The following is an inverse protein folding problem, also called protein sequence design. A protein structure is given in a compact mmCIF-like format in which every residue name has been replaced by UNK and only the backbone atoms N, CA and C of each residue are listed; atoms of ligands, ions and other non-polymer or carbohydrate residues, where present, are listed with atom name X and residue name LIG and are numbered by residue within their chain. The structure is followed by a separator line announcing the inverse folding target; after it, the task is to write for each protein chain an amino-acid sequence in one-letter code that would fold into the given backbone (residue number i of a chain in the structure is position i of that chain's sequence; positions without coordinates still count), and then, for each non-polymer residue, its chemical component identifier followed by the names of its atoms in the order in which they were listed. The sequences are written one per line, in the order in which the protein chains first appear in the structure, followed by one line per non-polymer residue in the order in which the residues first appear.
data_IF_108261042326
#
_entry.id   IF_108261042326
#
_cell.length_a   1.000
_cell.length_b   1.000
_cell.length_c   1.000
_cell.angle_alpha   90.00
_cell.angle_beta   90.00
_cell.angle_gamma   90.00
#
_symmetry.space_group_name_H-M   'P 1'
#
loop_
_entity.id
_entity.type
_entity.pdbx_description
1 polymer ?
#
# COMPACT_ATOMS: atom_id res chain seq x y z
N UNK A 1 28.04 -28.00 24.32
CA UNK A 1 27.45 -26.95 23.82
C UNK A 1 26.27 -27.03 22.93
N UNK A 2 25.37 -28.44 22.68
CA UNK A 2 24.20 -28.72 22.13
C UNK A 2 23.15 -28.67 23.23
N UNK A 3 23.24 -28.81 24.63
CA UNK A 3 22.11 -28.76 25.05
C UNK A 3 21.15 -27.35 25.55
N UNK A 4 22.01 -26.17 25.44
CA UNK A 4 21.64 -24.75 25.67
C UNK A 4 20.79 -24.07 24.63
N UNK A 5 20.77 -24.85 23.55
CA UNK A 5 19.77 -24.17 22.21
C UNK A 5 18.13 -24.90 22.52
N UNK A 6 18.49 -26.06 23.06
CA UNK A 6 16.76 -26.91 22.97
C UNK A 6 15.80 -26.64 24.63
N UNK A 7 16.76 -25.86 25.12
CA UNK A 7 15.77 -25.37 26.35
C UNK A 7 15.37 -23.77 26.28
N UNK A 8 16.21 -23.25 25.25
CA UNK A 8 15.80 -21.58 24.81
C UNK A 8 14.96 -21.78 23.70
N UNK A 9 14.75 -22.76 22.73
CA UNK A 9 13.69 -23.40 21.90
C UNK A 9 12.34 -23.35 22.61
N UNK A 10 12.09 -24.17 23.73
CA UNK A 10 11.52 -24.80 24.50
C UNK A 10 10.57 -23.73 25.13
N UNK A 11 11.80 -22.49 25.51
CA UNK A 11 11.19 -21.60 26.43
C UNK A 11 10.56 -20.57 25.99
N UNK A 12 11.07 -20.32 24.46
CA UNK A 12 10.62 -19.49 23.26
C UNK A 12 9.14 -19.80 22.99
N UNK A 13 9.10 -21.34 22.43
CA UNK A 13 8.17 -21.88 22.26
C UNK A 13 6.77 -21.87 23.04
N UNK A 14 7.34 -21.43 24.49
CA UNK A 14 6.18 -21.46 25.51
C UNK A 14 5.29 -20.07 26.10
N UNK A 15 6.31 -19.22 25.30
CA UNK A 15 6.00 -18.22 25.57
C UNK A 15 5.56 -17.50 24.34
N UNK A 16 5.73 -17.85 23.33
CA UNK A 16 5.00 -17.64 21.96
C UNK A 16 3.36 -18.16 22.20
N UNK A 17 3.01 -19.26 22.23
CA UNK A 17 2.09 -20.04 22.36
C UNK A 17 1.00 -19.46 24.11
N UNK A 18 2.01 -18.38 24.87
CA UNK A 18 0.60 -17.89 25.60
C UNK A 18 0.65 -16.69 26.15
N UNK A 19 1.50 -15.36 24.60
CA UNK A 19 0.89 -14.77 23.81
C UNK A 19 -0.10 -14.92 22.59
N UNK A 20 -0.15 -15.81 22.27
CA UNK A 20 -1.27 -15.97 21.17
C UNK A 20 -2.74 -16.55 21.78
N UNK A 21 -2.22 -17.54 22.98
CA UNK A 21 -3.73 -17.82 23.88
C UNK A 21 -4.13 -16.45 24.18
N UNK A 22 -3.31 -15.63 25.17
CA UNK A 22 -3.65 -14.13 25.63
C UNK A 22 -4.33 -13.31 24.82
N UNK A 23 -4.23 -13.20 23.38
CA UNK A 23 -4.02 -12.68 22.47
C UNK A 23 -5.44 -13.02 21.14
N UNK A 24 -6.05 -14.58 21.44
CA UNK A 24 -6.86 -15.28 21.15
C UNK A 24 -7.83 -14.83 22.17
N UNK A 25 -7.97 -14.66 23.56
CA UNK A 25 -8.53 -14.32 24.65
C UNK A 25 -9.24 -13.07 24.59
N UNK A 26 -8.10 -11.98 24.37
CA UNK A 26 -8.56 -10.58 24.32
C UNK A 26 -9.37 -10.05 22.88
N UNK A 27 -8.92 -10.91 21.89
CA UNK A 27 -9.93 -11.20 20.32
C UNK A 27 -11.61 -11.69 21.02
N UNK A 28 -11.57 -12.68 21.94
CA UNK A 28 -12.52 -13.57 21.96
C UNK A 28 -13.46 -12.30 23.07
N UNK A 29 -12.52 -11.09 23.88
CA UNK A 29 -13.47 -10.37 24.79
C UNK A 29 -13.64 -9.14 24.22
N UNK A 30 -13.25 -8.65 23.39
CA UNK A 30 -13.27 -7.59 22.44
C UNK A 30 -14.41 -7.53 21.64
N UNK A 31 -14.86 -9.07 20.94
CA UNK A 31 -15.75 -9.24 20.03
C UNK A 31 -17.30 -9.88 21.41
N UNK A 32 -16.95 -10.22 22.43
CA UNK A 32 -17.73 -10.43 23.18
C UNK A 32 -18.64 -8.74 23.57
N UNK A 33 -17.49 -8.17 24.02
CA UNK A 33 -18.21 -6.79 24.70
C UNK A 33 -18.41 -6.02 23.52
N UNK A 34 -18.77 -5.89 22.30
CA UNK A 34 -19.24 -5.52 20.81
C UNK A 34 -20.33 -6.10 20.66
N UNK A 35 -21.19 -7.22 21.42
CA UNK A 35 -22.76 -7.51 21.05
C UNK A 35 -23.15 -6.48 22.04
N UNK A 36 -22.79 -5.33 22.37
CA UNK A 36 -23.39 -4.30 23.11
C UNK A 36 -23.60 -3.03 22.13
N UNK A 37 -25.08 -2.51 21.58
CA UNK A 37 -24.63 -1.67 21.27
C UNK A 37 -24.31 -0.56 21.03
N UNK A 38 -23.45 0.12 19.44
CA UNK A 38 -22.69 0.96 20.05
C UNK A 38 -23.36 2.31 21.01
N UNK A 39 -24.88 2.36 20.83
CA UNK A 39 -25.74 3.43 21.84
C UNK A 39 -25.62 3.07 23.06
N UNK A 40 -25.67 1.84 23.25
CA UNK A 40 -25.34 1.18 24.96
C UNK A 40 -24.58 1.62 25.33
N UNK A 41 -23.19 1.21 24.89
CA UNK A 41 -22.01 2.10 24.99
C UNK A 41 -21.92 3.64 24.92
N UNK A 42 -22.58 4.35 24.41
CA UNK A 42 -22.58 5.97 24.36
C UNK A 42 -23.57 6.30 25.82
N UNK A 43 -24.09 5.00 26.22
CA UNK A 43 -25.01 5.83 26.89
C UNK A 43 -24.72 5.28 28.44
N UNK A 44 -23.88 4.34 28.58
CA UNK A 44 -22.64 3.66 30.14
C UNK A 44 -22.39 4.74 30.11
N UNK A 45 -21.52 4.80 28.86
CA UNK A 45 -20.33 6.20 29.31
C UNK A 45 -20.60 7.35 29.56
N UNK A 46 -22.12 7.54 29.25
CA UNK A 46 -22.42 9.22 30.32
C UNK A 46 -22.76 8.97 31.00
N UNK A 47 -22.63 7.89 31.28
CA UNK A 47 -23.42 7.64 33.37
C UNK A 47 -21.81 7.24 34.33
N UNK A 48 -21.10 6.60 33.58
CA UNK A 48 -19.70 6.48 34.39
C UNK A 48 -19.38 7.55 34.79
N UNK A 49 -18.64 7.32 35.91
CA UNK A 49 -17.24 7.97 36.93
C UNK A 49 -16.10 8.29 36.15
N UNK A 50 -15.29 9.02 36.04
CA UNK A 50 -14.13 9.13 35.47
C UNK A 50 -13.23 8.14 35.89
N UNK A 51 -13.28 7.52 37.45
CA UNK A 51 -12.34 6.78 37.61
C UNK A 51 -12.60 5.72 36.98
N UNK A 52 -13.84 5.41 36.60
CA UNK A 52 -14.62 3.95 35.99
C UNK A 52 -14.11 4.34 34.61
N UNK A 53 -14.08 5.45 33.86
CA UNK A 53 -13.71 5.69 32.44
C UNK A 53 -12.19 5.54 32.12
N UNK A 54 -11.89 5.65 33.06
CA UNK A 54 -10.03 5.73 33.11
C UNK A 54 -9.85 4.11 32.95
N UNK A 55 -10.51 3.59 33.75
CA UNK A 55 -10.22 1.81 33.85
C UNK A 55 -10.81 1.27 33.04
N UNK A 56 -11.97 1.26 32.20
CA UNK A 56 -12.16 0.83 30.62
C UNK A 56 -11.28 1.17 30.02
N UNK A 57 -10.46 2.22 29.52
CA UNK A 57 -9.58 2.89 29.28
C UNK A 57 -8.10 1.89 29.11
N UNK A 58 -7.57 1.65 30.50
CA UNK A 58 -6.73 0.84 31.05
C UNK A 58 -6.79 -0.50 30.22
N UNK A 59 -7.98 -0.82 30.56
CA UNK A 59 -7.88 -1.95 30.22
C UNK A 59 -8.11 -2.52 28.59
N UNK A 60 -8.99 -1.73 27.89
CA UNK A 60 -8.64 -1.58 25.99
C UNK A 60 -7.27 -1.42 25.80
N UNK A 61 -6.37 -0.65 26.55
CA UNK A 61 -5.22 -0.27 25.90
C UNK A 61 -4.55 -1.86 25.97
N UNK A 62 -4.64 -2.39 27.04
CA UNK A 62 -3.93 -3.69 27.09
C UNK A 62 -4.30 -4.95 26.48
N UNK A 63 -5.35 -4.63 25.77
CA UNK A 63 -6.25 -6.12 24.77
C UNK A 63 -5.51 -5.48 23.28
N UNK A 64 -5.46 -3.91 23.31
CA UNK A 64 -4.50 -3.61 21.80
C UNK A 64 -3.05 -3.85 21.77
N UNK A 65 -2.55 -3.74 23.51
CA UNK A 65 -1.19 -4.36 23.52
C UNK A 65 -0.80 -5.64 23.57
N UNK A 66 -1.97 -6.39 24.14
CA UNK A 66 -1.78 -8.02 23.56
C UNK A 66 -1.79 -8.54 22.14
N UNK A 67 -2.46 -7.94 21.10
CA UNK A 67 -2.67 -7.91 19.99
C UNK A 67 -1.62 -7.65 19.11
N UNK A 68 -1.02 -6.32 19.54
CA UNK A 68 0.08 -5.79 18.95
C UNK A 68 1.31 -6.90 19.58
N UNK A 69 1.62 -7.34 20.66
CA UNK A 69 2.51 -7.90 20.96
C UNK A 69 2.38 -9.34 20.11
N UNK A 70 1.13 -9.98 19.99
CA UNK A 70 0.45 -10.96 18.99
C UNK A 70 1.33 -11.01 17.83
N UNK A 71 1.37 -10.36 16.96
CA UNK A 71 1.79 -9.64 15.73
C UNK A 71 3.11 -9.86 15.87
N UNK A 72 3.83 -8.94 16.27
CA UNK A 72 5.42 -8.98 16.27
C UNK A 72 5.71 -10.14 16.38
N UNK A 73 4.91 -11.17 17.75
CA UNK A 73 5.59 -12.28 17.61
C UNK A 73 5.46 -13.35 16.48
N UNK A 74 3.85 -13.29 16.40
CA UNK A 74 3.78 -13.73 14.49
C UNK A 74 5.11 -13.36 13.59
N UNK A 75 5.13 -12.10 13.60
CA UNK A 75 6.25 -12.00 12.83
C UNK A 75 7.72 -12.39 12.51
N UNK A 76 7.86 -12.95 13.60
CA UNK A 76 9.27 -13.37 14.46
C UNK A 76 8.57 -14.83 14.13
N UNK A 77 8.06 -15.49 14.34
CA UNK A 77 7.75 -16.56 14.38
C UNK A 77 7.47 -17.43 12.72
N UNK A 78 6.44 -16.56 12.19
CA UNK A 78 6.61 -16.39 10.70
C UNK A 78 7.87 -16.45 9.99
N UNK A 79 8.93 -17.12 9.75
CA UNK A 79 9.95 -16.58 8.41
C UNK A 79 9.53 -15.75 7.74
N UNK A 80 8.90 -14.21 7.89
CA UNK A 80 8.24 -13.70 7.19
C UNK A 80 9.53 -12.98 6.10
N UNK A 81 11.12 -13.33 6.14
CA UNK A 81 12.10 -13.34 5.67
C UNK A 81 12.03 -14.42 3.93
N UNK A 82 12.04 -15.46 5.05
CA UNK A 82 11.50 -17.11 3.89
C UNK A 82 10.18 -16.77 3.13
N UNK A 83 9.40 -16.49 3.28
CA UNK A 83 7.82 -16.27 2.42
C UNK A 83 7.87 -15.56 1.56
N UNK A 84 8.98 -13.58 2.12
CA UNK A 84 9.22 -13.01 0.92
C UNK A 84 10.15 -13.49 -0.15
N UNK A 85 10.95 -14.37 0.08
CA UNK A 85 12.04 -14.74 -0.76
C UNK A 85 11.70 -15.86 -1.77
N UNK A 86 10.66 -16.39 -1.50
CA UNK A 86 9.83 -17.39 -2.08
C UNK A 86 9.01 -16.90 -3.38
N UNK A 87 8.09 -16.01 -2.28
CA UNK A 87 7.75 -14.96 -3.41
C UNK A 87 8.51 -14.35 -4.89
N UNK A 88 9.58 -14.07 -4.36
CA UNK A 88 10.27 -13.17 -5.07
C UNK A 88 10.75 -14.06 -6.14
N UNK A 89 11.10 -15.27 -5.81
CA UNK A 89 11.88 -16.40 -7.13
C UNK A 89 10.45 -16.68 -8.17
N UNK A 90 9.21 -16.50 -7.60
CA UNK A 90 8.16 -16.88 -8.54
C UNK A 90 7.06 -15.17 -8.92
N UNK A 91 7.27 -14.27 -8.30
CA UNK A 91 6.40 -13.32 -8.76
C UNK A 91 7.37 -12.45 -7.95
N UNK A 92 7.74 -11.27 -8.46
CA UNK A 92 9.29 -10.26 -8.16
C UNK A 92 8.21 -9.36 -7.35
N UNK A 93 7.14 -8.92 -8.16
CA UNK A 93 6.35 -7.33 -8.13
C UNK A 93 5.93 -8.08 -6.80
N UNK A 94 4.55 -9.16 -6.61
CA UNK A 94 4.18 -9.49 -5.59
C UNK A 94 4.78 -9.44 -4.04
N UNK A 95 6.36 -10.00 -4.35
CA UNK A 95 7.14 -10.30 -3.40
C UNK A 95 7.26 -8.65 -2.55
N UNK A 96 7.77 -7.43 -3.45
CA UNK A 96 7.51 -6.28 -3.65
C UNK A 96 6.60 -6.00 -2.79
N UNK A 97 5.04 -5.77 -3.32
CA UNK A 97 4.69 -5.01 -2.57
C UNK A 97 3.99 -6.04 -1.07
N UNK A 98 4.17 -6.99 -1.15
CA UNK A 98 3.86 -7.71 0.50
C UNK A 98 5.09 -7.31 1.54
N UNK A 99 6.57 -7.14 0.61
CA UNK A 99 7.53 -6.52 1.53
C UNK A 99 7.44 -5.57 2.07
N UNK A 100 6.68 -4.33 1.08
CA UNK A 100 5.91 -2.79 1.78
C UNK A 100 5.14 -3.23 3.04
N UNK A 101 3.77 -4.07 2.42
CA UNK A 101 2.87 -4.01 3.50
C UNK A 101 3.33 -4.87 4.34
N UNK A 102 4.04 -5.57 4.79
CA UNK A 102 4.82 -6.22 6.10
C UNK A 102 5.35 -5.09 6.92
N UNK A 103 6.42 -4.88 6.17
CA UNK A 103 7.04 -3.21 6.70
C UNK A 103 6.28 -2.21 7.50
N UNK A 104 5.22 -1.90 6.66
CA UNK A 104 3.66 -1.00 6.85
C UNK A 104 3.45 -1.71 8.70
N UNK A 105 3.04 -2.51 8.01
CA UNK A 105 2.41 -3.50 9.11
C UNK A 105 3.29 -3.39 10.64
N UNK A 106 4.56 -4.08 10.31
CA UNK A 106 5.52 -3.99 11.90
C UNK A 106 5.86 -2.45 12.07
N UNK A 107 5.71 -1.67 11.72
CA UNK A 107 5.91 0.05 11.78
C UNK A 107 4.56 0.39 12.62
N UNK A 108 3.44 0.32 12.28
CA UNK A 108 2.07 0.30 13.02
C UNK A 108 1.83 -0.42 14.57
N UNK A 109 2.30 -1.43 14.25
CA UNK A 109 2.02 -2.64 15.01
C UNK A 109 3.24 -2.18 16.57
N UNK A 110 4.45 -1.68 15.74
CA UNK A 110 5.21 -0.76 17.08
C UNK A 110 4.95 0.00 17.76
N UNK A 111 4.55 1.37 16.49
CA UNK A 111 3.90 2.44 17.16
C UNK A 111 2.60 2.06 17.97
N UNK A 112 1.92 1.30 18.05
CA UNK A 112 0.79 1.00 18.68
C UNK A 112 0.60 -0.32 19.92
N UNK A 113 2.32 -0.90 20.15
CA UNK A 113 2.73 -0.70 21.43
C UNK A 113 3.41 -0.18 22.23
N UNK A 114 4.54 0.99 21.57
CA UNK A 114 5.00 1.89 21.73
C UNK A 114 3.34 2.98 22.69
N UNK A 115 2.21 3.24 22.19
CA UNK A 115 1.48 4.16 22.78
C UNK A 115 0.37 3.22 23.60
N UNK A 116 0.27 1.92 23.68
CA UNK A 116 -0.04 1.12 24.58
C UNK A 116 0.69 0.71 25.74
N UNK A 117 1.91 1.11 25.45
CA UNK A 117 3.06 1.51 26.84
C UNK A 117 3.22 2.54 27.45
N UNK A 118 2.92 3.60 26.52
CA UNK A 118 3.41 4.89 27.23
C UNK A 118 2.24 6.10 26.83
N UNK A 119 0.96 5.04 27.36
CA UNK A 119 -0.38 6.07 27.63
C UNK A 119 -0.69 7.59 27.38
N UNK A 120 0.14 7.68 28.86
CA UNK A 120 0.22 8.77 29.34
C UNK A 120 1.10 9.91 28.23
N UNK A 121 2.08 9.56 27.65
CA UNK A 121 3.09 10.52 26.89
C UNK A 121 2.39 10.39 25.27
N UNK A 122 1.92 9.55 25.07
CA UNK A 122 1.06 9.20 23.69
C UNK A 122 -0.19 10.44 23.08
N UNK A 123 -0.02 11.65 22.44
CA UNK A 123 -1.46 11.86 21.63
C UNK A 123 -2.58 10.91 21.39
N UNK A 124 -3.50 10.71 21.45
CA UNK A 124 -4.60 9.44 21.48
C UNK A 124 -3.90 8.17 21.55
N UNK A 125 -3.45 7.63 22.74
CA UNK A 125 -2.41 6.53 22.80
C UNK A 125 -3.72 5.54 22.59
N UNK A 126 -4.80 5.61 22.65
CA UNK A 126 -6.24 4.69 22.03
C UNK A 126 -5.92 3.99 20.83
N UNK A 127 -6.23 5.57 20.14
CA UNK A 127 -6.12 5.55 18.72
C UNK A 127 -5.12 4.56 17.89
N UNK A 128 -3.87 5.05 18.63
CA UNK A 128 -2.84 4.33 17.76
C UNK A 128 -2.63 3.02 18.28
N UNK A 129 -2.71 2.81 19.72
CA UNK A 129 -3.02 0.94 20.08
C UNK A 129 -3.81 0.53 19.21
N UNK A 130 -4.79 0.56 18.76
CA UNK A 130 -6.09 0.07 18.58
C UNK A 130 -5.82 -0.09 16.76
N UNK A 131 -4.95 1.01 16.49
CA UNK A 131 -4.54 0.81 14.88
C UNK A 131 -3.32 -0.39 14.84
N UNK A 132 -2.42 -0.35 15.66
CA UNK A 132 -1.65 -1.25 16.03
C UNK A 132 -2.41 -3.19 15.72
N UNK A 133 -3.00 -2.74 16.76
CA UNK A 133 -3.43 -4.29 17.14
C UNK A 133 -4.60 -4.66 15.29
N UNK A 134 -5.20 -3.58 14.79
CA UNK A 134 -6.03 -3.72 13.54
C UNK A 134 -4.36 -4.23 12.41
N UNK A 135 -3.25 -3.54 12.70
CA UNK A 135 -2.50 -4.28 11.34
C UNK A 135 -1.52 -5.21 12.30
N UNK A 136 -1.72 -5.71 13.36
CA UNK A 136 -1.20 -7.09 13.86
C UNK A 136 -2.33 -7.98 13.49
N UNK A 137 -3.89 -7.80 13.43
CA UNK A 137 -4.57 -9.42 12.76
C UNK A 137 -4.66 -9.12 11.03
N UNK A 138 -4.33 -8.07 10.59
CA UNK A 138 -4.74 -7.79 9.28
C UNK A 138 -2.67 -9.00 8.78
N UNK A 139 -2.04 -8.24 9.36
CA UNK A 139 -0.39 -9.18 8.86
C UNK A 139 -1.12 -10.27 9.20
N UNK A 140 -1.45 -11.34 10.23
CA UNK A 140 -1.29 -12.80 10.56
C UNK A 140 -2.26 -13.42 9.79
N UNK A 141 -3.82 -12.86 8.94
CA UNK A 141 -4.66 -12.83 8.09
C UNK A 141 -3.69 -13.04 6.70
N UNK A 142 -2.40 -12.14 6.29
CA UNK A 142 -2.32 -11.71 4.93
C UNK A 142 -1.04 -13.15 4.98
N UNK A 143 -0.23 -13.26 5.70
CA UNK A 143 0.41 -14.45 6.23
C UNK A 143 -0.10 -15.51 6.22
N UNK A 144 -1.09 -15.79 6.78
CA UNK A 144 -1.82 -17.15 6.61
C UNK A 144 -2.23 -17.73 5.37
N UNK A 145 -3.01 -16.45 4.71
CA UNK A 145 -2.95 -16.82 2.98
C UNK A 145 -2.10 -17.15 2.02
N UNK A 146 -0.74 -16.58 2.39
CA UNK A 146 0.57 -16.43 1.63
C UNK A 146 0.76 -18.57 1.86
N UNK A 147 0.98 -18.75 3.16
CA UNK A 147 0.71 -20.00 3.25
C UNK A 147 0.48 -20.45 2.30
N UNK A 148 -0.75 -20.74 1.99
CA UNK A 148 -1.71 -21.62 0.92
C UNK A 148 -1.42 -21.27 -0.51
N UNK A 149 -0.24 -20.39 -0.39
CA UNK A 149 0.45 -20.47 -1.96
C UNK A 149 0.54 -21.59 -2.59
N UNK A 150 1.27 -23.04 -1.89
CA UNK A 150 1.74 -24.43 -2.64
C UNK A 150 0.21 -24.88 -2.75
N UNK A 151 -1.33 -24.52 -2.67
CA UNK A 151 -2.46 -25.16 -2.71
C UNK A 151 -3.43 -24.49 -3.48
N UNK A 152 -3.28 -23.40 -3.18
CA UNK A 152 -4.41 -22.06 -4.12
C UNK A 152 -3.30 -21.35 -5.32
N UNK A 153 -3.64 -20.90 -6.58
CA UNK A 153 -3.77 -20.18 -7.42
C UNK A 153 -3.62 -18.71 -7.14
N UNK A 154 -2.46 -18.17 -6.93
CA UNK A 154 -1.89 -16.84 -6.50
C UNK A 154 -3.24 -15.65 -6.65
N UNK A 155 -3.80 -15.98 -8.01
CA UNK A 155 -4.86 -14.37 -8.03
C UNK A 155 -6.14 -15.02 -7.05
N UNK A 156 -6.39 -16.45 -7.07
CA UNK A 156 -7.82 -16.75 -6.40
C UNK A 156 -7.22 -16.17 -4.90
N UNK A 157 -5.53 -16.77 -4.21
CA UNK A 157 -5.32 -16.05 -3.50
C UNK A 157 -5.11 -14.94 -2.93
N UNK A 158 -5.09 -14.37 -4.00
CA UNK A 158 -4.92 -12.33 -3.67
C UNK A 158 -6.18 -11.96 -3.62
N UNK A 159 -7.55 -12.91 -4.51
CA UNK A 159 -8.65 -12.19 -4.43
C UNK A 159 -9.23 -12.17 -2.81
N UNK A 160 -9.11 -13.49 -2.10
CA UNK A 160 -9.39 -14.12 -0.52
C UNK A 160 -8.76 -13.44 0.42
N UNK A 161 -7.54 -13.02 -0.08
CA UNK A 161 -6.93 -12.16 1.04
C UNK A 161 -7.24 -10.41 1.10
N UNK A 162 -7.71 -10.55 -0.06
CA UNK A 162 -8.37 -8.72 -0.01
C UNK A 162 -9.60 -8.72 0.10
N UNK A 163 -10.45 -9.78 0.27
CA UNK A 163 -11.91 -10.04 0.48
C UNK A 163 -11.68 -9.79 2.05
N UNK A 164 -10.59 -10.59 2.74
CA UNK A 164 -11.18 -10.99 4.44
C UNK A 164 -10.40 -9.65 4.88
N UNK A 165 -9.41 -8.90 4.30
CA UNK A 165 -8.80 -7.86 4.46
C UNK A 165 -9.92 -6.77 5.04
N UNK A 166 -10.64 -6.29 3.37
CA UNK A 166 -11.87 -5.64 3.77
C UNK A 166 -12.91 -6.07 4.27
N UNK A 167 -13.14 -7.14 4.75
CA UNK A 167 -14.58 -7.25 5.86
C UNK A 167 -14.35 -7.20 7.49
N UNK A 168 -12.83 -7.21 7.56
CA UNK A 168 -12.29 -7.78 8.83
C UNK A 168 -12.08 -6.26 9.19
N UNK A 169 -11.44 -4.80 8.31
CA UNK A 169 -11.28 -3.65 8.68
C UNK A 169 -12.67 -3.10 8.49
N UNK A 170 -13.39 -3.11 8.18
CA UNK A 170 -14.98 -2.41 7.87
C UNK A 170 -15.21 -3.35 9.32
N UNK A 171 -15.00 -4.15 9.63
CA UNK A 171 -16.25 -4.59 10.93
C UNK A 171 -15.43 -3.95 12.41
N UNK A 172 -14.00 -4.28 12.06
CA UNK A 172 -12.91 -3.33 12.74
C UNK A 172 -13.58 -1.93 13.14
N UNK A 173 -13.83 -1.20 12.28
CA UNK A 173 -14.75 -0.04 12.04
C UNK A 173 -15.34 0.43 12.96
N UNK A 174 -16.66 -0.59 12.37
CA UNK A 174 -17.73 -0.32 12.84
C UNK A 174 -17.68 -0.54 14.65
N UNK A 175 -16.90 -1.06 15.01
CA UNK A 175 -16.59 -2.23 16.05
C UNK A 175 -15.36 -0.59 17.12
N UNK A 176 -14.39 -0.31 16.46
CA UNK A 176 -13.89 0.86 17.04
C UNK A 176 -14.69 1.39 17.85
N UNK A 177 -14.76 1.77 18.98
CA UNK A 177 -15.07 2.93 19.75
C UNK A 177 -15.15 4.33 19.99
N UNK A 178 -13.91 4.38 18.82
CA UNK A 178 -13.48 5.91 18.54
C UNK A 178 -13.87 6.30 17.31
N UNK A 179 -15.09 7.02 16.83
CA UNK A 179 -15.11 7.61 15.83
C UNK A 179 -14.22 8.85 15.18
N UNK A 180 -13.49 9.26 15.96
CA UNK A 180 -12.62 10.78 16.40
C UNK A 180 -11.20 10.16 15.36
N UNK A 181 -11.20 9.01 15.69
CA UNK A 181 -10.06 8.25 14.92
C UNK A 181 -10.23 7.68 13.84
N UNK A 182 -11.06 7.47 13.35
CA UNK A 182 -11.79 7.04 12.21
C UNK A 182 -12.18 8.13 11.25
N UNK A 183 -12.43 9.04 11.60
CA UNK A 183 -12.38 10.44 11.10
C UNK A 183 -11.23 10.79 10.73
N UNK A 184 -10.31 11.00 11.72
CA UNK A 184 -8.81 11.12 11.36
C UNK A 184 -8.06 10.68 10.68
N UNK A 185 -8.07 9.19 10.74
CA UNK A 185 -7.66 8.24 9.56
C UNK A 185 -8.00 8.11 8.42
N UNK A 186 -9.31 8.48 7.99
CA UNK A 186 -10.08 8.70 6.88
C UNK A 186 -9.84 10.05 6.77
N UNK A 187 -9.37 10.97 7.33
CA UNK A 187 -9.03 12.46 6.47
C UNK A 187 -7.50 12.30 6.40
N UNK A 188 -6.46 11.65 6.70
CA UNK A 188 -5.15 11.34 6.91
C UNK A 188 -4.84 10.81 5.23
N UNK A 189 -5.95 9.59 5.43
CA UNK A 189 -6.03 8.65 3.59
C UNK A 189 -6.41 9.52 2.52
N UNK A 190 -7.60 10.24 2.67
CA UNK A 190 -8.09 11.16 2.05
C UNK A 190 -7.61 11.98 1.40
N UNK A 191 -6.29 12.78 2.42
CA UNK A 191 -5.05 13.67 2.19
C UNK A 191 -4.16 12.92 1.08
N UNK A 192 -3.82 11.58 2.10
CA UNK A 192 -2.52 11.11 1.16
C UNK A 192 -3.02 10.75 -0.33
N UNK A 193 -4.26 10.30 -0.44
CA UNK A 193 -4.99 9.78 -1.90
C UNK A 193 -4.97 10.97 -2.26
N UNK A 194 -5.35 12.23 -2.37
CA UNK A 194 -5.18 13.92 -2.84
C UNK A 194 -4.06 14.26 -3.37
N UNK A 195 -3.03 13.90 -2.32
CA UNK A 195 -1.62 14.02 -2.64
C UNK A 195 -0.81 13.19 -3.46
N UNK A 196 -1.02 11.69 -3.81
CA UNK A 196 -1.16 10.75 -4.53
C UNK A 196 -1.50 10.72 -6.17
N UNK A 197 -2.75 11.39 -6.00
CA UNK A 197 -3.90 11.80 -7.28
C UNK A 197 -3.08 13.47 -8.16
N UNK A 198 -2.68 13.86 -7.27
CA UNK A 198 -1.96 15.48 -7.30
C UNK A 198 -0.87 15.23 -8.11
N UNK A 199 0.21 14.05 -7.65
CA UNK A 199 1.23 13.84 -8.14
C UNK A 199 1.44 13.04 -9.81
N UNK A 200 0.23 12.22 -9.79
CA UNK A 200 -0.12 11.19 -10.76
C UNK A 200 -0.86 12.54 -11.83
N UNK A 201 -1.61 13.34 -11.68
CA UNK A 201 -1.89 14.59 -12.07
C UNK A 201 -1.14 15.25 -12.99
N UNK A 202 0.03 15.51 -12.37
CA UNK A 202 0.96 16.63 -12.15
C UNK A 202 2.13 15.52 -13.38
N UNK A 203 2.38 14.16 -13.39
CA UNK A 203 3.61 13.48 -14.02
C UNK A 203 2.45 13.47 -15.28
N UNK A 204 0.90 12.99 -15.30
CA UNK A 204 0.44 13.09 -17.05
C UNK A 204 0.67 14.13 -17.42
N UNK A 205 0.37 15.19 -16.67
CA UNK A 205 0.52 16.56 -17.87
C UNK A 205 1.83 16.55 -18.07
N UNK A 206 2.95 16.56 -17.71
CA UNK A 206 4.52 16.41 -17.87
C UNK A 206 4.69 15.39 -19.23
N UNK A 207 4.28 14.39 -19.01
CA UNK A 207 4.32 13.29 -19.99
C UNK A 207 3.54 13.64 -21.58
N UNK A 208 2.25 14.29 -21.18
CA UNK A 208 1.39 15.21 -22.26
C UNK A 208 2.21 15.94 -22.67
N UNK A 209 2.74 16.92 -22.40
CA UNK A 209 3.45 17.96 -22.61
C UNK A 209 4.82 17.03 -23.54
N UNK A 210 5.53 16.80 -23.27
CA UNK A 210 6.11 15.19 -24.06
C UNK A 210 5.76 15.12 -25.31
N UNK A 211 4.93 14.55 -25.18
CA UNK A 211 4.74 13.79 -26.18
C UNK A 211 3.88 14.55 -27.22
N UNK A 212 2.72 15.32 -26.97
CA UNK A 212 2.62 16.69 -27.72
C UNK A 212 4.06 17.52 -28.34
N UNK A 213 5.00 17.43 -27.48
CA UNK A 213 5.82 18.28 -28.16
C UNK A 213 6.81 17.23 -28.98
N UNK A 214 6.67 15.94 -28.80
CA UNK A 214 7.57 14.66 -29.47
C UNK A 214 6.49 15.04 -31.37
N UNK A 215 5.42 14.94 -31.02
CA UNK A 215 4.47 14.91 -32.76
C UNK A 215 4.80 16.32 -33.27
N UNK A 216 4.51 17.14 -32.73
CA UNK A 216 5.13 18.85 -32.95
C UNK A 216 5.98 18.78 -33.87
N UNK A 217 7.11 18.69 -33.10
CA UNK A 217 8.65 18.61 -33.56
C UNK A 217 8.97 17.14 -34.89
N UNK A 218 8.17 16.14 -35.10
CA UNK A 218 8.08 15.40 -36.08
C UNK A 218 6.94 15.89 -37.10
N UNK A 219 5.84 16.03 -36.76
CA UNK A 219 5.22 16.92 -38.24
C UNK A 219 5.97 18.12 -38.82
N UNK A 220 6.80 18.75 -37.79
CA UNK A 220 7.51 20.23 -38.34
C UNK A 220 8.69 19.77 -39.57
N UNK A 221 9.75 18.88 -38.88
CA UNK A 221 10.43 17.97 -39.98
C UNK A 221 9.81 17.54 -40.58
N UNK A 222 8.65 16.82 -41.02
CA UNK A 222 8.31 16.50 -42.50
C UNK A 222 7.86 17.57 -42.75
N UNK A 223 7.08 18.32 -42.43
CA UNK A 223 6.95 19.74 -43.48
C UNK A 223 8.09 20.56 -44.34
N UNK A 224 8.93 20.69 -43.60
CA UNK A 224 10.61 21.18 -43.91
C UNK A 224 11.25 20.27 -44.96
N UNK A 225 10.95 18.74 -44.70
CA UNK A 225 11.28 17.90 -45.85
C UNK A 225 10.65 18.11 -46.94
N UNK A 226 9.64 17.70 -47.13
CA UNK A 226 8.32 18.10 -48.03
C UNK A 226 8.88 19.32 -48.95
N UNK A 227 8.80 20.47 -48.10
CA UNK A 227 9.03 21.90 -48.71
C UNK A 227 10.48 21.73 -49.82
N UNK A 228 11.65 21.01 -48.79
CA UNK A 228 12.58 21.06 -50.10
C UNK A 228 13.09 19.83 -50.93
N UNK A 229 12.25 19.30 -51.01
CA UNK A 229 12.21 18.20 -51.97
C UNK A 229 11.25 19.03 -53.25
N UNK A 230 10.22 19.86 -52.75
CA UNK A 230 9.32 20.93 -53.54
C UNK A 230 10.46 21.34 -54.55
N UNK A 231 11.05 22.52 -53.72
CA UNK A 231 12.22 22.94 -53.99
C UNK A 231 13.46 22.16 -54.51
N UNK A 232 13.52 21.57 -54.76
CA UNK A 232 14.51 20.96 -55.61
C UNK A 232 14.01 20.51 -56.96
N UNK A 233 12.64 20.12 -56.90
CA UNK A 233 12.13 19.71 -58.32
C UNK A 233 11.80 20.99 -59.21
N UNK A 234 11.86 21.82 -58.29
CA UNK A 234 11.10 23.06 -59.17
C UNK A 234 12.58 23.83 -59.57
N UNK A 235 13.55 23.64 -58.96
CA UNK A 235 14.74 23.89 -59.94
C UNK A 235 15.70 23.24 -60.74
N UNK A 236 14.78 21.99 -61.05
CA UNK A 236 15.60 20.76 -61.47
C UNK A 236 14.19 21.27 -62.76
N UNK A 237 13.10 21.67 -62.82
CA UNK A 237 12.08 21.85 -63.85
C UNK A 237 12.71 23.16 -64.59
N UNK A 238 13.40 24.26 -63.49
CA UNK A 238 13.93 25.69 -64.27
C UNK A 238 15.67 24.99 -65.15
N UNK A 239 16.07 24.28 -64.25
CA UNK A 239 17.20 23.74 -65.46
C UNK A 239 16.85 22.79 -66.29
N UNK A 240 16.05 22.34 -66.83
CA UNK A 240 15.67 21.09 -67.54
C UNK A 240 15.45 22.32 -68.85
N UNK A 241 14.32 23.47 -68.63
CA UNK A 241 13.56 24.35 -69.58
C UNK A 241 14.83 25.31 -70.25
N UNK A 242 16.00 25.81 -69.24
CA UNK A 242 17.12 26.50 -69.74
C UNK A 242 17.76 25.89 -70.56
N UNK A 243 18.35 24.47 -70.63
CA UNK A 243 18.82 23.53 -71.41
C UNK A 243 18.63 23.26 -72.98
N UNK A 244 16.65 23.34 -72.65
CA UNK A 244 16.24 23.14 -73.89
C UNK A 244 15.95 24.11 -74.37
N UNK A 245 15.73 25.64 -74.40
CA UNK A 245 16.40 26.68 -74.83
C UNK A 245 17.71 26.76 -75.45
N UNK A 246 18.37 26.22 -75.03
CA UNK A 246 19.93 26.81 -75.34
C UNK A 246 20.20 25.57 -76.22
N UNK A 247 19.75 24.23 -76.54
CA UNK A 247 19.52 23.48 -77.53
C UNK A 247 18.64 23.72 -78.95
N UNK A 248 17.64 24.32 -78.24
CA UNK A 248 16.92 24.94 -79.85
C UNK A 248 18.02 26.32 -80.02
N UNK A 249 18.43 27.22 -79.55
CA UNK A 249 20.03 28.09 -80.32
C UNK A 249 20.25 27.93 -80.96
N UNK A 250 20.77 26.38 -80.50
CA UNK A 250 22.03 25.65 -81.52
C UNK A 250 21.49 25.66 -82.60
N UNK A 251 20.47 24.87 -82.63
CA UNK A 251 19.82 24.09 -83.95
C UNK A 251 19.58 25.12 -84.79
N UNK A 252 18.61 26.52 -84.20
CA UNK A 252 18.70 27.74 -85.40
C UNK A 252 20.15 28.40 -86.09
N UNK A 253 21.17 28.29 -86.01
CA UNK A 253 22.36 28.29 -86.45
C UNK A 253 22.89 27.99 -87.26
N UNK A 254 22.50 26.43 -87.70
CA UNK A 254 23.06 25.14 -88.67
C UNK A 254 21.81 24.86 -89.61
N UNK A 255 20.66 25.97 -90.02
CA UNK A 255 19.95 25.83 -91.09
C UNK A 255 20.17 27.66 -91.45
#
# INVERSE_FOLDING_TARGET
MAGLSDDFAGSYSRRAQMALSSAADSVRRMFSDLGKSRREYEESLKNMSEEEVKEETSKSLDEYRSLCLAGVTSMLWEDTYSLTKKLHGVYPVVAAMSSIFFLLALLFILLGLAASTFSRSAPNAMALAGNGGLWSVLFIIAAAHFEMMDILPMVLLCFCCVISISIFTTYWYLCSRDLKILLMIAKCLFNILYTVWWCFKAICRYVGVKVVNFFHGRASRQQNHAGDIELCEMRRSENGNADEIVRQQHNRHFL
#
